data_IF_808383376219
#
_entry.id   IF_808383376219
#
_cell.length_a   1.000
_cell.length_b   1.000
_cell.length_c   1.000
_cell.angle_alpha   90.00
_cell.angle_beta   90.00
_cell.angle_gamma   90.00
#
_symmetry.space_group_name_H-M   'P 1'
#
loop_
_entity.id
_entity.type
_entity.pdbx_description
1 polymer ?
#
# COMPACT_ATOMS: atom_id res chain seq x y z
N UNK A 1 -24.01 -72.79 -14.13
CA UNK A 1 -24.21 -71.26 -14.64
C UNK A 1 -25.50 -70.54 -14.48
N UNK A 2 -26.30 -71.02 -13.64
CA UNK A 2 -27.77 -70.50 -13.70
C UNK A 2 -27.67 -70.07 -12.20
N UNK A 3 -26.80 -69.86 -11.13
CA UNK A 3 -27.24 -69.28 -10.32
C UNK A 3 -26.95 -67.75 -10.13
N UNK A 4 -26.28 -67.03 -10.90
CA UNK A 4 -25.46 -65.69 -11.03
C UNK A 4 -26.73 -64.68 -11.65
N UNK A 5 -27.84 -65.27 -12.24
CA UNK A 5 -29.02 -64.21 -13.07
C UNK A 5 -30.27 -64.20 -12.26
N UNK A 6 -30.10 -64.56 -11.00
CA UNK A 6 -31.22 -64.93 -9.89
C UNK A 6 -30.84 -63.85 -8.90
N UNK A 7 -29.66 -63.66 -8.39
CA UNK A 7 -29.42 -62.21 -7.56
C UNK A 7 -29.34 -60.72 -8.05
N UNK A 8 -28.81 -60.52 -9.72
CA UNK A 8 -29.16 -59.58 -10.09
C UNK A 8 -30.52 -58.74 -10.56
N UNK A 9 -31.77 -59.66 -10.76
CA UNK A 9 -32.79 -58.91 -10.60
C UNK A 9 -33.86 -58.81 -9.35
N UNK A 10 -32.70 -59.12 -7.82
CA UNK A 10 -33.54 -58.92 -6.66
C UNK A 10 -33.21 -57.82 -5.89
N UNK A 11 -31.62 -57.37 -6.62
CA UNK A 11 -31.07 -55.92 -6.13
C UNK A 11 -32.66 -54.73 -7.16
N UNK A 12 -33.12 -54.94 -8.18
CA UNK A 12 -33.58 -54.17 -8.80
C UNK A 12 -34.88 -53.87 -8.43
N UNK A 13 -35.26 -54.88 -7.65
CA UNK A 13 -36.81 -54.87 -7.65
C UNK A 13 -36.76 -54.15 -5.67
N UNK A 14 -35.62 -53.95 -5.66
CA UNK A 14 -35.60 -52.95 -3.87
C UNK A 14 -35.32 -51.68 -3.95
N UNK A 15 -35.02 -51.32 -5.23
CA UNK A 15 -35.03 -49.76 -5.36
C UNK A 15 -35.63 -48.81 -5.63
N UNK A 16 -36.63 -49.26 -5.97
CA UNK A 16 -38.04 -48.42 -6.73
C UNK A 16 -39.35 -48.03 -5.57
N UNK A 17 -39.13 -48.35 -4.31
CA UNK A 17 -39.92 -48.11 -3.41
C UNK A 17 -39.25 -46.97 -1.83
N UNK A 18 -38.46 -46.29 -2.95
CA UNK A 18 -38.41 -44.83 -2.33
C UNK A 18 -38.18 -43.81 -2.59
N UNK A 19 -39.03 -43.45 -3.09
CA UNK A 19 -39.75 -42.05 -3.75
C UNK A 19 -40.12 -41.14 -2.84
N UNK A 20 -39.21 -40.29 -2.61
CA UNK A 20 -39.69 -39.18 -1.52
C UNK A 20 -40.44 -38.06 -2.14
N UNK A 21 -41.96 -38.32 -1.74
CA UNK A 21 -43.03 -37.32 -1.79
C UNK A 21 -42.84 -35.99 -1.81
N UNK A 22 -42.29 -35.02 -2.79
CA UNK A 22 -41.58 -33.43 -2.71
C UNK A 22 -42.49 -33.02 -2.49
N UNK A 23 -42.80 -32.23 -1.88
CA UNK A 23 -44.23 -31.07 -1.85
C UNK A 23 -44.24 -30.06 -3.06
N UNK A 24 -44.91 -29.60 -3.43
CA UNK A 24 -45.05 -28.49 -4.17
C UNK A 24 -44.54 -27.19 -3.81
N UNK A 25 -43.38 -26.96 -4.71
CA UNK A 25 -42.28 -25.80 -4.16
C UNK A 25 -43.54 -24.32 -4.08
N UNK A 26 -43.71 -23.51 -2.93
CA UNK A 26 -43.99 -22.48 -2.38
C UNK A 26 -43.17 -21.15 -2.87
N UNK A 27 -43.78 -20.51 -3.80
CA UNK A 27 -43.77 -19.35 -4.78
C UNK A 27 -42.61 -18.72 -4.04
N UNK A 28 -41.43 -18.69 -3.84
CA UNK A 28 -40.39 -17.55 -3.30
C UNK A 28 -40.56 -16.70 -4.36
N UNK A 29 -41.03 -15.48 -3.43
CA UNK A 29 -41.15 -14.12 -3.70
C UNK A 29 -39.48 -13.76 -4.65
N UNK A 30 -39.68 -12.76 -5.61
CA UNK A 30 -38.50 -12.50 -6.92
C UNK A 30 -37.10 -11.69 -6.08
N UNK A 31 -35.97 -12.75 -5.57
CA UNK A 31 -34.95 -11.80 -5.08
C UNK A 31 -34.56 -11.03 -5.45
N UNK A 32 -34.64 -10.11 -4.81
CA UNK A 32 -34.03 -8.76 -5.51
C UNK A 32 -32.85 -8.75 -5.47
N UNK A 33 -32.39 -8.02 -6.10
CA UNK A 33 -30.63 -8.22 -6.69
C UNK A 33 -29.71 -7.73 -5.48
N UNK A 34 -28.20 -8.78 -5.54
CA UNK A 34 -27.41 -8.93 -4.50
C UNK A 34 -26.55 -7.77 -4.59
N UNK A 35 -27.00 -6.75 -4.70
CA UNK A 35 -26.54 -4.97 -5.26
C UNK A 35 -25.76 -4.19 -3.84
N UNK A 36 -26.81 -4.76 -2.72
CA UNK A 36 -25.86 -4.20 -1.31
C UNK A 36 -25.02 -5.32 -0.86
N UNK A 37 -24.91 -6.12 -0.78
CA UNK A 37 -24.10 -6.76 -0.50
C UNK A 37 -22.58 -6.67 -1.00
N UNK A 38 -22.36 -6.21 -2.18
CA UNK A 38 -20.96 -5.51 -2.91
C UNK A 38 -20.92 -4.86 -2.89
N UNK A 39 -21.68 -3.65 -2.06
CA UNK A 39 -21.46 -2.36 -1.93
C UNK A 39 -20.75 -1.93 -0.65
N UNK A 40 -21.30 -2.84 0.59
CA UNK A 40 -21.12 -3.02 1.53
C UNK A 40 -19.51 -3.56 1.96
N UNK A 41 -19.28 -4.72 1.08
CA UNK A 41 -17.95 -5.36 0.80
C UNK A 41 -17.18 -4.65 0.59
N UNK A 42 -16.98 -3.82 -0.50
CA UNK A 42 -15.97 -2.45 -1.12
C UNK A 42 -16.32 -1.13 0.07
N UNK A 43 -16.78 -0.93 1.24
CA UNK A 43 -16.66 -0.22 1.36
C UNK A 43 -15.83 -0.70 3.23
N UNK A 44 -16.41 -1.84 3.56
CA UNK A 44 -15.87 -3.04 4.79
C UNK A 44 -14.33 -2.90 4.30
N UNK A 45 -14.03 -3.26 3.24
CA UNK A 45 -12.62 -3.36 2.33
C UNK A 45 -11.90 -1.64 2.63
N UNK A 46 -12.63 -0.63 2.52
CA UNK A 46 -11.91 0.82 2.46
C UNK A 46 -12.03 1.04 3.95
N UNK A 47 -12.60 0.61 5.06
CA UNK A 47 -11.95 1.18 6.08
C UNK A 47 -11.39 0.05 6.81
N UNK A 48 -11.18 -0.96 6.00
CA UNK A 48 -9.85 -1.65 6.78
C UNK A 48 -8.89 -1.57 5.73
N UNK A 49 -8.77 -0.79 4.87
CA UNK A 49 -7.48 -0.76 3.95
C UNK A 49 -7.06 0.59 4.35
N UNK A 50 -7.65 1.24 5.18
CA UNK A 50 -6.70 2.67 5.96
C UNK A 50 -6.00 3.46 4.92
N UNK A 51 -6.07 3.17 3.56
CA UNK A 51 -4.76 4.34 2.45
C UNK A 51 -4.65 5.15 3.15
N UNK A 52 -3.58 6.18 3.01
CA UNK A 52 -3.49 7.08 2.55
C UNK A 52 -2.72 7.53 1.55
N UNK A 53 -2.85 9.03 1.23
CA UNK A 53 -2.31 9.36 -0.30
C UNK A 53 -1.39 10.93 -0.04
N UNK A 54 -0.77 10.71 -0.92
CA UNK A 54 0.24 11.64 -0.96
C UNK A 54 0.62 12.50 -2.49
N UNK A 55 0.58 13.37 -2.65
CA UNK A 55 1.00 13.73 -4.13
C UNK A 55 2.10 14.93 -3.78
N UNK A 56 3.03 15.18 -5.17
CA UNK A 56 4.11 16.38 -4.93
C UNK A 56 4.66 16.09 -6.36
N UNK A 57 4.17 17.44 -6.70
CA UNK A 57 4.89 17.65 -8.86
C UNK A 57 5.88 19.08 -8.10
N UNK A 58 7.11 18.78 -9.19
CA UNK A 58 7.90 20.09 -9.03
C UNK A 58 8.45 19.91 -10.61
N UNK A 59 8.47 21.11 -10.81
CA UNK A 59 9.03 21.59 -11.63
C UNK A 59 10.36 22.10 -11.63
N UNK A 60 11.44 20.92 -12.85
CA UNK A 60 12.95 21.14 -12.92
C UNK A 60 13.32 21.53 -14.66
N UNK A 61 14.44 22.24 -14.25
CA UNK A 61 14.96 22.74 -15.82
C UNK A 61 14.54 21.69 -16.96
N UNK A 62 13.39 22.39 -17.32
CA UNK A 62 13.26 21.42 -18.91
C UNK A 62 12.54 20.30 -18.99
N UNK A 63 11.90 20.36 -17.70
CA UNK A 63 10.49 19.10 -17.53
C UNK A 63 9.58 19.46 -16.13
N UNK A 64 9.43 18.43 -15.43
CA UNK A 64 8.93 17.91 -14.30
C UNK A 64 9.15 16.64 -14.02
N UNK A 65 9.15 15.99 -12.46
CA UNK A 65 9.01 15.41 -11.92
C UNK A 65 7.78 15.16 -10.95
N UNK A 66 7.29 14.12 -10.74
CA UNK A 66 6.24 13.82 -9.62
C UNK A 66 6.33 12.52 -8.79
N UNK A 67 5.54 12.66 -7.96
CA UNK A 67 5.67 11.03 -7.01
C UNK A 67 4.39 11.28 -6.48
N UNK A 68 3.56 10.08 -6.56
CA UNK A 68 2.29 9.65 -5.62
C UNK A 68 2.92 8.46 -4.32
N UNK A 69 2.26 9.12 -3.31
CA UNK A 69 2.88 7.43 -2.40
C UNK A 69 1.16 7.15 -1.82
N UNK A 70 1.11 6.22 -2.12
CA UNK A 70 -0.17 5.54 -1.30
C UNK A 70 0.68 4.44 -0.19
N UNK A 71 0.05 4.78 0.82
CA UNK A 71 0.45 4.43 2.45
C UNK A 71 -0.79 3.35 2.64
N UNK A 72 -0.34 2.06 3.06
CA UNK A 72 -1.45 1.05 3.76
C UNK A 72 -1.33 0.53 4.84
N UNK A 73 -2.21 0.84 5.96
CA UNK A 73 -1.93 0.54 7.44
C UNK A 73 -1.02 -0.74 7.89
N UNK A 74 -1.26 -1.98 6.75
CA UNK A 74 -0.17 -3.07 7.18
C UNK A 74 1.09 -2.56 6.94
N UNK A 75 1.68 -1.39 6.60
CA UNK A 75 2.88 -0.87 6.71
C UNK A 75 3.60 -0.77 5.41
N UNK A 76 3.01 -0.51 4.07
CA UNK A 76 3.47 -0.76 2.91
C UNK A 76 3.24 0.46 2.32
N UNK A 77 4.02 1.14 1.71
CA UNK A 77 4.45 2.48 1.30
C UNK A 77 4.90 2.44 0.01
N UNK A 78 3.52 2.37 -1.28
CA UNK A 78 3.97 2.70 -2.27
C UNK A 78 4.47 4.07 -2.86
N UNK A 79 5.71 4.20 -3.68
CA UNK A 79 5.58 5.13 -4.77
C UNK A 79 6.11 4.86 -6.13
N UNK A 80 4.78 5.51 -6.49
CA UNK A 80 4.80 5.95 -8.01
C UNK A 80 5.29 7.04 -8.46
N UNK A 81 6.42 6.76 -8.88
CA UNK A 81 7.22 8.00 -9.53
C UNK A 81 7.13 8.58 -11.05
N UNK A 82 6.97 9.83 -11.47
CA UNK A 82 7.20 9.95 -12.97
C UNK A 82 7.75 11.45 -13.42
N UNK A 83 8.95 11.16 -14.28
CA UNK A 83 9.74 11.89 -14.64
C UNK A 83 9.06 12.84 -16.39
N UNK A 84 8.75 13.39 -16.86
CA UNK A 84 8.30 13.96 -18.05
C UNK A 84 9.81 15.63 -18.59
N UNK A 85 9.90 15.47 -19.65
CA UNK A 85 10.97 16.60 -20.35
C UNK A 85 9.91 17.23 -21.29
N UNK A 86 9.85 18.34 -21.64
CA UNK A 86 9.39 19.37 -22.01
C UNK A 86 10.40 19.78 -23.43
N UNK A 87 11.36 19.74 -23.28
CA UNK A 87 12.53 20.35 -24.05
C UNK A 87 13.84 19.58 -24.32
N UNK A 88 14.43 20.11 -25.32
CA UNK A 88 15.91 19.25 -25.31
C UNK A 88 17.19 19.57 -24.63
N UNK A 89 17.03 19.25 -23.33
CA UNK A 89 17.79 19.25 -22.73
C UNK A 89 17.67 18.31 -21.22
N UNK A 90 18.72 17.55 -21.05
CA UNK A 90 18.45 16.56 -19.80
C UNK A 90 17.80 16.87 -18.71
N UNK A 91 16.90 16.32 -17.76
CA UNK A 91 16.24 16.73 -16.61
C UNK A 91 17.36 16.40 -15.60
N UNK A 92 17.05 17.49 -14.33
CA UNK A 92 17.66 17.30 -13.55
C UNK A 92 17.53 15.92 -12.59
N UNK A 93 18.43 15.22 -12.26
CA UNK A 93 18.34 13.60 -11.57
C UNK A 93 17.64 14.34 -10.15
N UNK A 94 16.56 14.02 -10.22
CA UNK A 94 15.29 14.41 -8.80
C UNK A 94 15.23 12.96 -7.96
N UNK A 95 15.22 13.01 -6.66
CA UNK A 95 14.68 12.02 -5.85
C UNK A 95 13.38 12.32 -5.06
N UNK A 96 12.89 11.25 -4.79
CA UNK A 96 11.66 11.38 -3.79
C UNK A 96 12.07 10.63 -2.32
N UNK A 97 11.03 11.14 -0.91
CA UNK A 97 11.22 10.46 -0.20
C UNK A 97 9.76 10.95 0.54
N UNK A 98 9.51 9.84 1.58
CA UNK A 98 8.50 10.62 2.75
C UNK A 98 8.26 10.35 3.96
N UNK A 99 7.62 11.30 4.91
CA UNK A 99 7.71 11.36 6.39
C UNK A 99 6.43 11.10 6.21
N UNK A 100 6.44 10.09 7.47
CA UNK A 100 5.17 9.57 8.00
C UNK A 100 4.97 10.15 9.63
N UNK A 101 3.77 10.88 9.72
CA UNK A 101 3.60 11.61 11.00
C UNK A 101 1.67 11.34 11.82
N UNK A 102 2.35 11.26 12.94
CA UNK A 102 0.98 11.05 13.67
C UNK A 102 0.15 12.01 13.69
N UNK A 103 -0.98 11.97 14.77
CA UNK A 103 -2.39 13.35 14.75
C UNK A 103 -2.08 13.97 15.83
N UNK A 104 -0.73 13.89 16.47
CA UNK A 104 -0.07 15.39 16.85
C UNK A 104 1.07 16.07 15.84
N UNK A 105 1.47 15.82 14.75
CA UNK A 105 2.31 16.43 14.11
C UNK A 105 3.51 15.49 14.01
N UNK A 106 3.70 14.55 14.81
CA UNK A 106 5.02 13.92 15.67
C UNK A 106 5.69 13.52 14.51
N UNK A 107 6.62 13.40 13.01
CA UNK A 107 7.14 12.16 12.64
C UNK A 107 7.53 10.81 13.45
N UNK A 108 7.16 9.97 12.81
CA UNK A 108 7.46 8.57 13.11
C UNK A 108 8.32 7.97 12.44
N UNK A 109 8.33 8.32 11.09
CA UNK A 109 9.74 7.70 9.88
C UNK A 109 9.76 8.49 8.89
N UNK A 110 11.16 8.36 8.46
CA UNK A 110 11.06 8.82 6.61
C UNK A 110 11.81 8.04 5.79
N UNK A 111 11.35 7.77 4.78
CA UNK A 111 11.25 6.49 3.85
C UNK A 111 13.34 6.69 3.40
N UNK A 112 13.51 5.75 2.86
CA UNK A 112 14.66 6.08 1.95
C UNK A 112 14.65 7.27 0.97
N UNK A 113 15.28 7.09 0.48
CA UNK A 113 15.62 8.12 -0.86
C UNK A 113 15.44 7.43 -2.42
N UNK A 114 14.56 7.54 -2.82
CA UNK A 114 14.23 6.50 -4.33
C UNK A 114 14.24 7.91 -5.53
N UNK A 115 15.05 7.49 -6.46
CA UNK A 115 15.66 8.27 -7.37
C UNK A 115 14.40 8.40 -8.97
N UNK A 116 13.77 9.37 -8.54
CA UNK A 116 13.12 9.18 -9.93
C UNK A 116 13.71 8.89 -11.19
N UNK A 117 13.11 7.88 -11.93
CA UNK A 117 14.02 8.30 -13.55
C UNK A 117 14.50 9.59 -14.22
N UNK A 118 15.55 10.00 -15.22
CA UNK A 118 15.67 10.92 -15.72
C UNK A 118 14.86 10.95 -17.04
N UNK A 119 13.80 11.80 -17.54
CA UNK A 119 13.45 12.21 -18.50
C UNK A 119 14.56 13.25 -19.63
N UNK A 120 14.31 12.74 -20.99
CA UNK A 120 15.14 13.62 -21.66
C UNK A 120 14.49 13.71 -22.82
N UNK A 121 14.64 14.59 -23.93
CA UNK A 121 14.20 14.90 -25.28
C UNK A 121 15.16 15.04 -26.59
N UNK A 122 16.79 14.98 -25.76
CA UNK A 122 17.89 15.74 -27.07
C UNK A 122 18.49 14.25 -27.93
N UNK A 123 17.78 12.89 -27.33
CA UNK A 123 18.77 11.87 -28.19
C UNK A 123 17.92 10.97 -28.16
N UNK A 124 17.26 10.13 -29.01
CA UNK A 124 16.53 8.67 -29.20
C UNK A 124 16.88 7.67 -28.59
N UNK A 125 17.35 7.61 -27.67
CA UNK A 125 17.97 6.95 -26.69
C UNK A 125 17.12 7.01 -25.18
N UNK A 126 16.70 8.25 -25.26
CA UNK A 126 15.82 8.49 -23.83
C UNK A 126 14.47 8.93 -23.98
N UNK A 127 13.27 8.31 -23.59
CA UNK A 127 12.21 8.51 -23.14
C UNK A 127 11.77 9.93 -22.68
N UNK A 128 10.95 10.82 -22.87
CA UNK A 128 10.42 12.15 -22.87
C UNK A 128 9.86 11.91 -21.28
N UNK A 129 8.93 10.40 -21.50
CA UNK A 129 7.98 10.48 -19.92
C UNK A 129 8.72 9.00 -19.41
N UNK A 130 8.75 8.88 -17.92
CA UNK A 130 10.03 7.53 -17.34
C UNK A 130 8.87 7.81 -16.31
N UNK A 131 8.59 6.41 -16.06
CA UNK A 131 7.78 6.18 -14.40
C UNK A 131 8.55 4.78 -14.00
N UNK A 132 8.47 4.63 -12.81
CA UNK A 132 9.12 3.75 -12.04
C UNK A 132 8.33 3.81 -10.54
N UNK A 133 8.19 2.42 -10.15
CA UNK A 133 7.61 2.07 -8.58
C UNK A 133 8.40 1.58 -7.50
N UNK A 134 8.45 2.03 -6.32
CA UNK A 134 9.12 1.96 -5.28
C UNK A 134 8.15 0.74 -4.27
N UNK A 135 8.36 -0.11 -3.39
CA UNK A 135 7.68 -0.31 -2.59
C UNK A 135 8.78 -0.15 -0.82
N UNK A 136 8.37 0.32 -0.29
CA UNK A 136 9.12 0.70 1.06
C UNK A 136 8.17 -0.09 2.21
N UNK A 137 8.90 -0.88 2.98
CA UNK A 137 7.91 -1.51 4.13
C UNK A 137 8.56 -1.10 5.40
N UNK A 138 7.18 -0.52 6.19
CA UNK A 138 7.51 -0.07 7.51
C UNK A 138 6.75 -0.89 8.49
N UNK A 139 7.21 -0.88 9.44
CA UNK A 139 6.89 -1.88 10.84
C UNK A 139 5.62 -1.51 11.03
N UNK A 140 4.83 -3.04 11.14
CA UNK A 140 3.20 -2.59 11.09
C UNK A 140 2.44 -2.23 12.70
N UNK A 141 3.49 -2.37 13.49
CA UNK A 141 3.15 -1.60 14.77
C UNK A 141 3.26 -0.07 14.76
N UNK A 142 4.13 0.47 13.85
CA UNK A 142 4.60 1.73 13.83
C UNK A 142 3.14 2.32 12.95
N UNK A 143 2.75 1.29 11.60
CA UNK A 143 2.17 1.96 10.76
C UNK A 143 0.81 2.40 11.30
N UNK A 144 0.46 1.66 12.44
CA UNK A 144 -1.00 2.01 12.95
C UNK A 144 -1.01 3.15 13.68
N UNK A 145 -0.04 3.98 13.63
CA UNK A 145 -0.01 5.22 14.51
C UNK A 145 0.09 6.20 13.38
N UNK A 146 0.43 6.11 12.27
CA UNK A 146 0.69 6.61 11.07
C UNK A 146 -0.91 7.75 10.61
N UNK A 147 -0.75 9.12 10.88
CA UNK A 147 -2.18 9.18 10.45
C UNK A 147 -1.74 10.06 9.23
N UNK A 148 -0.74 10.50 8.66
CA UNK A 148 -0.63 11.52 7.56
C UNK A 148 0.74 11.72 7.06
N UNK A 149 0.98 11.37 5.71
CA UNK A 149 1.86 11.06 5.33
C UNK A 149 2.75 12.65 4.04
N UNK A 150 3.23 12.51 4.33
CA UNK A 150 4.08 14.29 3.57
C UNK A 150 5.08 13.78 2.71
N UNK A 151 5.23 14.24 1.29
CA UNK A 151 5.98 13.60 0.02
C UNK A 151 6.85 14.81 -0.46
N UNK A 152 7.99 14.61 -0.14
CA UNK A 152 9.25 15.56 -1.03
C UNK A 152 9.64 15.15 -2.06
N UNK A 153 10.08 16.07 -3.32
CA UNK A 153 10.48 15.82 -4.25
C UNK A 153 11.52 17.00 -4.79
N UNK A 154 12.93 16.60 -4.45
CA UNK A 154 13.54 17.40 -4.62
C UNK A 154 15.47 16.94 -5.53
N UNK A 155 15.83 18.08 -5.68
CA UNK A 155 17.18 17.34 -6.28
C UNK A 155 17.62 17.02 -5.61
N UNK A 156 18.85 15.62 -6.24
CA UNK A 156 19.31 14.35 -5.38
C UNK A 156 20.20 15.05 -4.24
N UNK A 157 21.20 16.18 -4.12
CA UNK A 157 21.20 16.78 -2.91
C UNK A 157 21.08 17.20 -1.54
N UNK A 158 19.45 17.82 -2.60
CA UNK A 158 18.81 18.67 -1.61
C UNK A 158 18.22 17.17 -0.68
N UNK A 159 17.85 16.17 -1.36
CA UNK A 159 17.08 15.71 -0.31
C UNK A 159 18.05 15.06 0.92
N UNK A 160 18.66 14.53 0.09
CA UNK A 160 20.30 13.73 1.46
C UNK A 160 20.18 14.40 2.33
N UNK A 161 20.48 15.96 2.21
CA UNK A 161 20.54 16.90 3.64
C UNK A 161 19.62 16.59 4.22
N UNK A 162 17.65 17.24 3.41
CA UNK A 162 16.71 17.22 3.98
C UNK A 162 16.33 15.77 5.19
N UNK A 163 16.98 14.95 4.38
CA UNK A 163 16.33 13.23 4.99
C UNK A 163 17.26 13.50 5.97
N UNK A 164 18.60 13.75 5.78
CA UNK A 164 19.68 12.96 7.34
C UNK A 164 18.90 14.35 8.04
N UNK A 165 18.46 15.44 8.24
CA UNK A 165 18.08 16.64 9.28
C UNK A 165 16.54 16.45 9.83
N UNK A 166 15.69 15.37 8.70
CA UNK A 166 14.36 15.12 9.23
C UNK A 166 15.08 13.45 9.94
N UNK A 167 15.61 12.56 9.75
CA UNK A 167 16.30 11.36 10.30
C UNK A 167 16.55 11.69 12.19
N UNK A 168 17.40 12.99 12.40
CA UNK A 168 18.22 13.44 13.29
C UNK A 168 16.70 13.90 14.19
N UNK A 169 16.05 15.09 13.40
CA UNK A 169 15.56 15.27 14.44
C UNK A 169 14.34 13.85 14.64
N UNK A 170 14.00 13.10 14.06
CA UNK A 170 13.02 11.44 14.65
C UNK A 170 14.16 11.19 15.96
N UNK A 171 15.33 11.01 15.52
CA UNK A 171 16.31 9.73 16.93
C UNK A 171 16.08 11.12 18.08
N UNK A 172 16.50 12.58 18.06
CA UNK A 172 16.31 12.89 18.70
C UNK A 172 15.26 13.18 20.13
N UNK A 173 14.00 13.11 19.06
CA UNK A 173 12.45 13.56 20.11
C UNK A 173 12.08 12.42 20.43
N UNK A 174 11.74 11.14 19.24
CA UNK A 174 11.63 9.91 19.77
C UNK A 174 11.31 9.80 21.27
N UNK A 175 12.24 10.11 22.31
CA UNK A 175 12.41 9.15 23.54
C UNK A 175 11.16 10.07 24.15
N UNK A 176 10.92 11.59 23.71
CA UNK A 176 9.38 12.43 24.31
C UNK A 176 8.09 12.04 23.88
N UNK A 177 7.53 10.76 22.95
CA UNK A 177 6.76 10.14 22.57
C UNK A 177 5.69 9.69 23.68
N UNK A 178 5.89 9.83 24.79
CA UNK A 178 5.19 9.22 26.27
C UNK A 178 3.79 8.35 26.33
N UNK A 179 3.31 9.51 25.17
CA UNK A 179 1.78 7.98 24.79
C UNK A 179 2.38 7.21 23.92
N UNK A 180 2.93 7.15 23.16
CA UNK A 180 3.08 5.56 22.38
C UNK A 180 3.93 4.41 22.93
N UNK A 181 3.36 3.61 22.78
CA UNK A 181 3.92 2.05 23.44
C UNK A 181 5.33 2.02 23.08
N UNK A 182 5.95 1.32 24.26
CA UNK A 182 7.40 0.65 24.19
C UNK A 182 8.14 0.24 22.60
N UNK A 183 6.99 -0.46 22.29
CA UNK A 183 7.10 -1.64 20.62
C UNK A 183 6.96 -0.77 19.37
N UNK A 184 6.37 0.76 19.68
CA UNK A 184 6.08 1.82 18.58
C UNK A 184 7.47 2.58 18.60
N UNK A 185 7.56 3.17 19.65
CA UNK A 185 9.33 3.71 20.52
C UNK A 185 10.35 3.15 19.76
N UNK A 186 10.31 1.35 19.53
CA UNK A 186 11.45 0.92 19.26
C UNK A 186 11.59 1.03 17.72
N UNK A 187 10.41 1.04 17.38
CA UNK A 187 10.10 0.63 15.43
C UNK A 187 10.65 2.23 15.12
N UNK A 188 10.41 3.52 15.83
CA UNK A 188 10.83 4.47 15.44
C UNK A 188 12.02 4.53 15.63
N UNK A 189 12.65 3.93 16.90
CA UNK A 189 14.31 4.32 16.43
C UNK A 189 15.05 3.35 15.47
N UNK A 190 14.22 2.35 15.19
CA UNK A 190 15.14 1.59 14.20
C UNK A 190 15.09 1.93 12.89
N UNK A 191 13.78 2.89 12.55
CA UNK A 191 13.55 3.63 11.22
C UNK A 191 14.64 4.89 11.44
N UNK A 192 14.41 5.52 12.58
CA UNK A 192 15.71 6.63 12.79
C UNK A 192 17.30 6.18 12.92
N UNK A 193 17.21 4.77 12.83
CA UNK A 193 18.88 3.86 12.47
C UNK A 193 19.82 4.53 13.69
N UNK A 194 18.51 4.24 14.90
CA UNK A 194 19.43 4.73 16.51
C UNK A 194 19.32 3.11 16.92
N UNK A 195 19.67 2.78 18.15
CA UNK A 195 19.41 1.50 19.01
C UNK A 195 18.17 1.51 19.54
N UNK A 196 17.84 3.17 20.29
CA UNK A 196 16.67 3.44 21.63
C UNK A 196 16.44 4.64 21.46
N UNK A 197 15.06 4.77 21.85
CA UNK A 197 14.92 6.52 21.93
C UNK A 197 15.64 6.67 23.42
N UNK A 198 16.43 7.01 23.67
CA UNK A 198 16.89 7.51 24.90
C UNK A 198 17.30 9.28 24.46
N UNK A 199 16.88 10.00 25.43
CA UNK A 199 17.18 11.21 25.62
C UNK A 199 19.39 11.81 25.30
N UNK A 200 19.28 11.90 24.77
CA UNK A 200 21.10 12.40 24.31
C UNK A 200 21.34 13.38 25.46
#
# INVERSE_FOLDING_TARGET
MIIKILFQWLIILSLILFLPIVPPAKAVAPFSPLSSAIAQTDTFLSELSGKREAYKKVSLQGGFAEAKVNFFREGIAVFETQAKSNSNIDSVQATVFAVGSDVKGRSLFVSPNFEIPRACSKVDICSSNRTKNFEYKIDSNLAKYIDKIDVFVNTRWDAKKLRKSMNQNLADNCASYDDLPPKVKMAIAKEAGVTSCSRQ
#
